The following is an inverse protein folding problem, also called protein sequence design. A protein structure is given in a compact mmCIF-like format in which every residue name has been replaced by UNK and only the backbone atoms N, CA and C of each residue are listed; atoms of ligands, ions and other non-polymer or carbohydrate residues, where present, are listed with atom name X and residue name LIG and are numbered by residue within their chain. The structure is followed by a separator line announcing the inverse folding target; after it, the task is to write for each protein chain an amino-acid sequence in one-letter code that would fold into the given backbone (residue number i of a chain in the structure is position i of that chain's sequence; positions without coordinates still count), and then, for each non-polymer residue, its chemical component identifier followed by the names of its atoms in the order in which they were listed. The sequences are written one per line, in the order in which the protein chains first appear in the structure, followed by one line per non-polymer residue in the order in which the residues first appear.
data_IF_780541473105
#
_entry.id   IF_780541473105
#
_cell.length_a   1.000
_cell.length_b   1.000
_cell.length_c   1.000
_cell.angle_alpha   90.00
_cell.angle_beta   90.00
_cell.angle_gamma   90.00
#
_symmetry.space_group_name_H-M   'P 1'
#
loop_
_entity.id
_entity.type
_entity.pdbx_description
1 polymer ?
#
# COMPACT_ATOMS: atom_id res chain seq x y z
N UNK A 1 -62.32 -8.01 -13.69
CA UNK A 1 -61.62 -8.43 -12.50
C UNK A 1 -60.71 -8.57 -12.96
N UNK A 2 -59.74 -7.28 -13.09
CA UNK A 2 -58.09 -7.94 -13.75
C UNK A 2 -57.32 -7.78 -12.88
N UNK A 3 -56.99 -9.08 -12.60
CA UNK A 3 -55.72 -9.74 -11.61
C UNK A 3 -54.58 -8.62 -11.74
N UNK A 4 -54.09 -7.58 -10.97
CA UNK A 4 -52.86 -7.04 -10.40
C UNK A 4 -52.24 -8.16 -9.65
N UNK A 5 -51.15 -8.73 -11.04
CA UNK A 5 -50.18 -9.78 -10.81
C UNK A 5 -48.83 -8.81 -9.78
N UNK A 6 -49.00 -8.73 -8.48
CA UNK A 6 -47.75 -8.01 -7.96
C UNK A 6 -46.44 -8.47 -8.22
N UNK A 7 -45.59 -8.25 -9.22
CA UNK A 7 -44.55 -8.70 -9.68
C UNK A 7 -43.54 -8.87 -7.70
N UNK A 8 -44.03 -10.23 -7.64
CA UNK A 8 -42.95 -10.37 -6.54
C UNK A 8 -41.38 -9.66 -6.45
N UNK A 9 -41.21 -8.40 -5.57
CA UNK A 9 -40.10 -8.29 -5.64
C UNK A 9 -38.93 -9.34 -5.38
N UNK A 10 -38.04 -9.72 -6.34
CA UNK A 10 -37.00 -10.75 -6.52
C UNK A 10 -35.90 -9.85 -5.42
N UNK A 11 -35.96 -10.12 -4.60
CA UNK A 11 -35.09 -9.83 -3.08
C UNK A 11 -33.64 -10.54 -4.10
N UNK A 12 -32.89 -9.36 -4.47
CA UNK A 12 -31.16 -9.73 -4.50
C UNK A 12 -30.94 -10.59 -3.78
N UNK A 13 -30.31 -11.81 -3.88
CA UNK A 13 -29.62 -12.31 -2.43
C UNK A 13 -28.28 -11.63 -1.99
N UNK A 14 -28.37 -10.51 -3.21
CA UNK A 14 -26.73 -10.01 -2.44
C UNK A 14 -26.52 -8.54 -1.80
N UNK A 15 -28.05 -7.82 -1.47
CA UNK A 15 -28.15 -6.76 -0.50
C UNK A 15 -29.71 -6.82 -0.33
N UNK A 16 -29.60 -5.95 0.89
CA UNK A 16 -30.40 -5.58 1.52
C UNK A 16 -31.48 -4.24 1.13
N UNK A 17 -31.71 -3.93 -0.52
CA UNK A 17 -31.96 -2.78 -1.31
C UNK A 17 -31.53 -1.53 -0.62
N UNK A 18 -30.67 -1.58 0.09
CA UNK A 18 -30.18 -0.40 0.48
C UNK A 18 -29.01 0.69 -0.60
N UNK A 19 -29.18 1.54 -0.81
CA UNK A 19 -28.79 2.36 -1.88
C UNK A 19 -27.22 2.68 -1.13
N UNK A 20 -26.29 3.10 -2.13
CA UNK A 20 -25.13 3.73 -2.08
C UNK A 20 -25.27 5.30 -1.11
N UNK A 21 -24.60 5.39 -0.19
CA UNK A 21 -24.47 7.00 0.65
C UNK A 21 -23.83 7.99 -0.07
N UNK A 22 -23.00 7.30 -1.25
CA UNK A 22 -22.18 8.47 -2.12
C UNK A 22 -22.76 8.69 -3.13
N UNK A 23 -23.21 7.60 -4.00
CA UNK A 23 -23.64 8.31 -5.49
C UNK A 23 -25.08 7.45 -5.57
N UNK A 24 -26.00 7.31 -4.19
CA UNK A 24 -27.17 7.12 -4.07
C UNK A 24 -27.57 5.56 -5.10
N UNK A 25 -26.81 5.06 -5.94
CA UNK A 25 -26.92 4.05 -6.62
C UNK A 25 -27.68 2.38 -6.15
N UNK A 26 -28.09 1.71 -6.41
CA UNK A 26 -28.21 0.37 -5.88
C UNK A 26 -26.99 -0.47 -6.72
N UNK A 27 -26.26 -1.36 -5.74
CA UNK A 27 -25.53 -2.98 -5.89
C UNK A 27 -24.19 -1.54 -6.09
N UNK A 28 -24.34 0.00 -5.67
CA UNK A 28 -22.94 0.32 -6.08
C UNK A 28 -21.35 -0.68 -5.69
N UNK A 29 -21.03 -0.88 -6.54
CA UNK A 29 -19.14 -1.17 -6.55
C UNK A 29 -18.37 -0.46 -7.27
N UNK A 30 -18.87 0.89 -7.60
CA UNK A 30 -17.39 2.07 -8.10
C UNK A 30 -16.90 2.19 -6.72
N UNK A 31 -15.42 2.59 -7.36
CA UNK A 31 -14.43 3.01 -6.40
C UNK A 31 -14.42 4.52 -6.65
N UNK A 32 -15.08 5.65 -5.71
CA UNK A 32 -15.26 6.84 -5.70
C UNK A 32 -14.02 7.87 -5.90
N UNK A 33 -13.80 8.49 -6.81
CA UNK A 33 -12.64 9.36 -6.84
C UNK A 33 -12.27 10.64 -5.86
N UNK A 34 -13.99 11.02 -5.33
CA UNK A 34 -13.53 12.23 -4.67
C UNK A 34 -12.62 12.08 -3.58
N UNK A 35 -12.03 13.12 -3.09
CA UNK A 35 -11.19 13.30 -2.05
C UNK A 35 -11.70 14.00 -0.76
N UNK A 36 -12.80 14.48 -0.60
CA UNK A 36 -12.96 15.22 0.98
C UNK A 36 -13.44 14.36 1.60
N UNK A 37 -13.71 13.25 1.77
CA UNK A 37 -13.80 11.91 2.85
C UNK A 37 -12.66 11.91 3.52
N UNK A 38 -11.11 11.83 2.98
CA UNK A 38 -9.78 11.58 3.52
C UNK A 38 -9.07 12.64 3.98
N UNK A 39 -9.11 12.79 5.29
CA UNK A 39 -8.11 14.06 5.87
C UNK A 39 -6.93 14.21 5.32
N UNK A 40 -6.39 15.48 5.26
CA UNK A 40 -4.86 15.50 4.75
C UNK A 40 -4.49 14.99 3.87
N UNK A 41 -5.73 14.29 2.74
CA UNK A 41 -4.76 13.49 1.32
C UNK A 41 -4.02 14.24 0.31
N UNK A 42 -3.93 15.35 0.12
CA UNK A 42 -3.29 16.28 -0.83
C UNK A 42 -1.20 15.88 0.48
N UNK A 43 -1.86 16.56 1.77
CA UNK A 43 -0.60 16.76 2.39
C UNK A 43 0.49 14.90 2.27
N UNK A 44 -0.59 13.62 2.76
CA UNK A 44 -0.08 12.42 2.29
C UNK A 44 0.48 12.68 1.13
N UNK A 45 -0.28 12.31 -0.07
CA UNK A 45 0.36 12.35 -1.35
C UNK A 45 1.05 13.19 -1.97
N UNK A 46 1.87 14.39 -1.24
CA UNK A 46 2.90 15.13 -1.51
C UNK A 46 4.11 15.17 -1.00
N UNK A 47 3.98 14.30 0.50
CA UNK A 47 4.98 13.60 1.06
C UNK A 47 5.16 12.35 0.53
N UNK A 48 4.61 11.47 -0.10
CA UNK A 48 5.02 10.43 -0.92
C UNK A 48 5.66 10.91 -2.28
N UNK A 49 5.13 11.51 -2.88
CA UNK A 49 5.57 12.09 -4.13
C UNK A 49 7.02 12.69 -3.77
N UNK A 50 7.43 13.80 -3.13
CA UNK A 50 8.38 14.11 -2.29
C UNK A 50 9.68 13.10 -2.63
N UNK A 51 9.66 12.28 -1.01
CA UNK A 51 10.52 11.51 -1.25
C UNK A 51 10.68 10.27 -2.20
N UNK A 52 9.39 10.12 -2.81
CA UNK A 52 10.12 8.63 -4.20
C UNK A 52 10.80 9.57 -5.31
N UNK A 53 10.53 11.36 -5.39
CA UNK A 53 11.16 12.23 -6.16
C UNK A 53 13.26 12.61 -5.65
N UNK A 54 12.82 12.47 -4.32
CA UNK A 54 14.44 12.28 -3.57
C UNK A 54 15.12 11.07 -4.12
N UNK A 55 14.72 10.29 -4.16
CA UNK A 55 15.28 8.64 -4.74
C UNK A 55 15.24 8.91 -5.80
N UNK A 56 14.86 9.53 -6.57
CA UNK A 56 14.92 9.53 -8.12
C UNK A 56 16.36 10.54 -8.48
N UNK A 57 16.25 11.67 -7.76
CA UNK A 57 17.11 12.52 -8.16
C UNK A 57 18.25 12.30 -6.85
N UNK A 58 18.43 11.70 -6.31
CA UNK A 58 19.65 11.46 -5.51
C UNK A 58 20.95 11.17 -6.73
N UNK A 59 21.84 11.87 -5.81
CA UNK A 59 23.41 11.53 -6.75
C UNK A 59 24.30 10.92 -5.94
N UNK A 60 25.16 9.79 -6.47
CA UNK A 60 26.41 9.25 -5.45
C UNK A 60 27.08 10.35 -4.99
N UNK A 61 28.00 10.53 -3.98
CA UNK A 61 28.92 11.38 -3.40
C UNK A 61 29.82 11.06 -2.60
N UNK A 62 30.06 9.52 -2.61
CA UNK A 62 30.93 8.81 -1.93
C UNK A 62 30.80 7.20 -2.36
N UNK A 63 31.25 6.63 -1.44
CA UNK A 63 32.14 5.26 -1.30
C UNK A 63 30.01 4.42 -1.45
N UNK A 64 29.95 3.74 -2.11
CA UNK A 64 28.40 2.67 -1.25
C UNK A 64 27.33 3.62 -1.72
N UNK A 65 27.58 4.65 -2.16
CA UNK A 65 26.44 5.77 -2.62
C UNK A 65 25.92 5.21 -4.36
N UNK A 66 24.72 5.07 -4.16
CA UNK A 66 24.20 5.11 -5.54
C UNK A 66 23.36 5.55 -6.33
N UNK A 67 22.95 6.31 -7.85
CA UNK A 67 22.23 6.65 -8.06
C UNK A 67 20.89 5.80 -8.40
N UNK A 68 19.40 6.54 -8.31
CA UNK A 68 18.21 5.72 -8.54
C UNK A 68 18.41 4.68 -10.19
N UNK A 69 18.96 5.14 -11.04
CA UNK A 69 19.50 4.62 -12.61
C UNK A 69 20.62 2.94 -12.25
N UNK A 70 20.91 3.04 -11.23
CA UNK A 70 21.85 1.74 -10.72
C UNK A 70 20.72 1.05 -10.45
N UNK A 71 19.65 1.37 -9.95
CA UNK A 71 18.56 0.47 -9.45
C UNK A 71 18.06 -0.08 -10.35
N UNK A 72 17.53 0.64 -10.96
CA UNK A 72 17.02 0.46 -12.58
C UNK A 72 17.92 -0.37 -13.62
N UNK A 73 18.68 0.15 -13.62
CA UNK A 73 19.92 -1.31 -14.23
C UNK A 73 19.87 -2.52 -13.82
N UNK A 74 19.86 -2.12 -12.91
CA UNK A 74 19.26 -3.87 -11.73
C UNK A 74 18.33 -4.68 -12.04
N UNK A 75 17.51 -3.71 -12.29
CA UNK A 75 16.13 -4.43 -12.33
C UNK A 75 16.14 -4.81 -14.21
N UNK A 76 17.30 -3.91 -14.88
CA UNK A 76 17.24 -4.87 -16.27
C UNK A 76 18.00 -6.09 -16.00
N UNK A 77 18.74 -5.96 -15.35
CA UNK A 77 20.13 -7.47 -15.54
C UNK A 77 19.78 -8.83 -14.70
N UNK A 78 18.64 -8.60 -13.68
CA UNK A 78 18.24 -8.84 -12.37
C UNK A 78 16.66 -9.13 -11.85
N UNK A 79 15.46 -8.04 -12.88
CA UNK A 79 14.28 -7.66 -12.84
C UNK A 79 13.51 -9.50 -12.41
N UNK A 80 13.91 -10.48 -12.60
CA UNK A 80 13.39 -12.11 -12.78
C UNK A 80 13.19 -12.23 -11.17
N UNK A 81 14.43 -11.18 -10.13
CA UNK A 81 14.04 -11.58 -8.39
C UNK A 81 13.78 -10.12 -8.51
N UNK A 82 13.42 -10.66 -7.06
CA UNK A 82 13.44 -9.21 -6.12
C UNK A 82 14.94 -8.08 -6.01
N UNK A 83 15.15 -6.88 -5.83
CA UNK A 83 16.06 -6.34 -5.53
C UNK A 83 15.43 -5.00 -4.96
N UNK A 84 16.70 -4.30 -4.23
CA UNK A 84 15.92 -3.59 -3.28
C UNK A 84 17.08 -2.35 -3.14
N UNK A 85 16.92 -1.19 -2.98
CA UNK A 85 17.38 0.10 -2.13
C UNK A 85 16.71 0.82 -1.10
N UNK A 86 17.86 1.77 -0.12
CA UNK A 86 17.43 2.21 0.87
C UNK A 86 18.33 3.81 0.48
N UNK A 87 16.78 4.58 1.05
CA UNK A 87 17.25 6.10 1.14
C UNK A 87 17.62 6.58 2.10
N UNK A 88 18.54 7.19 2.61
CA UNK A 88 19.20 7.81 4.15
C UNK A 88 19.03 9.55 3.99
N UNK A 89 18.52 9.57 5.06
CA UNK A 89 18.86 10.81 5.29
C UNK A 89 20.02 11.52 6.58
N UNK A 90 20.93 12.08 6.18
CA UNK A 90 22.86 12.50 6.85
C UNK A 90 22.00 13.90 7.43
N UNK A 91 21.42 14.15 8.71
CA UNK A 91 21.14 15.41 9.02
C UNK A 91 22.42 16.67 9.14
N UNK A 92 23.36 15.89 9.91
CA UNK A 92 24.98 16.35 9.72
C UNK A 92 24.79 17.40 8.90
N UNK A 93 24.87 16.93 7.25
CA UNK A 93 25.16 17.10 5.86
C UNK A 93 24.24 17.87 5.30
N UNK A 94 22.59 17.78 6.01
CA UNK A 94 21.30 17.64 5.02
C UNK A 94 21.25 17.34 3.66
N UNK A 95 21.83 16.40 3.68
CA UNK A 95 21.74 15.35 2.64
C UNK A 95 21.37 13.56 2.43
N UNK A 96 21.04 13.81 1.24
CA UNK A 96 19.88 12.54 1.00
C UNK A 96 20.83 11.45 0.03
N UNK A 97 21.16 10.15 0.18
CA UNK A 97 21.87 9.37 -0.56
C UNK A 97 21.51 8.04 -0.60
N UNK A 98 21.44 7.65 -1.56
CA UNK A 98 20.98 5.85 -1.96
C UNK A 98 21.85 4.66 -1.43
N UNK A 99 21.67 4.22 -0.72
CA UNK A 99 22.58 3.47 0.00
C UNK A 99 22.06 1.97 -0.27
N UNK A 100 22.63 0.69 0.07
CA UNK A 100 22.16 -0.62 0.68
C UNK A 100 21.54 -1.29 -0.87
N UNK A 101 22.43 -1.11 -1.65
CA UNK A 101 21.54 -1.32 -3.17
C UNK A 101 21.71 -2.96 -3.02
N UNK A 102 20.53 -3.92 -2.88
CA UNK A 102 20.76 -5.30 -2.88
C UNK A 102 20.06 -6.33 -4.09
N UNK A 103 21.25 -7.06 -4.58
CA UNK A 103 20.79 -8.01 -5.60
C UNK A 103 19.94 -8.77 -4.91
N UNK A 104 18.77 -9.20 -5.12
CA UNK A 104 18.18 -10.42 -4.78
C UNK A 104 18.45 -11.61 -5.81
N UNK A 105 18.49 -12.95 -4.99
CA UNK A 105 18.35 -14.44 -5.54
C UNK A 105 17.00 -15.17 -6.10
N UNK A 106 15.92 -14.31 -5.20
CA UNK A 106 14.66 -15.19 -4.88
C UNK A 106 13.39 -14.26 -5.97
N UNK A 107 12.47 -14.20 -6.75
CA UNK A 107 11.53 -13.80 -7.12
C UNK A 107 10.55 -12.62 -6.51
N UNK A 108 10.45 -13.26 -4.95
CA UNK A 108 9.52 -13.25 -3.88
C UNK A 108 10.23 -12.47 -2.50
N UNK A 109 11.51 -12.57 -2.82
CA UNK A 109 12.01 -12.14 -1.74
C UNK A 109 13.30 -11.15 -1.74
N UNK A 110 13.69 -10.09 -1.24
CA UNK A 110 15.19 -9.43 -1.03
C UNK A 110 15.35 -9.55 0.26
N UNK A 111 16.17 -8.77 1.07
CA UNK A 111 16.84 -8.83 1.92
C UNK A 111 16.85 -6.84 2.05
N UNK A 112 16.10 -6.54 2.72
CA UNK A 112 16.27 -4.83 2.93
C UNK A 112 16.73 -4.47 3.93
N UNK A 113 18.09 -4.24 3.95
CA UNK A 113 18.61 -3.08 5.19
C UNK A 113 18.33 -1.88 5.93
N UNK A 114 18.54 -1.56 7.12
CA UNK A 114 17.50 -0.12 7.45
C UNK A 114 19.23 -0.33 8.17
N UNK A 115 18.82 1.23 8.41
CA UNK A 115 19.86 1.71 9.57
C UNK A 115 19.64 3.17 10.05
N UNK A 116 19.63 3.88 10.95
CA UNK A 116 19.03 4.81 12.14
C UNK A 116 18.92 5.93 10.92
N UNK A 117 19.65 6.48 9.84
CA UNK A 117 19.28 7.16 9.08
C UNK A 117 18.35 6.97 7.54
N UNK A 118 18.07 5.74 7.78
CA UNK A 118 17.24 5.00 6.67
C UNK A 118 15.59 5.36 6.77
N UNK A 119 15.62 6.03 5.73
CA UNK A 119 14.23 6.67 6.03
C UNK A 119 12.95 6.33 4.94
N UNK A 120 13.31 5.95 3.91
CA UNK A 120 12.13 4.99 2.89
C UNK A 120 13.13 3.66 2.12
N UNK A 121 12.18 2.95 1.59
CA UNK A 121 12.68 2.20 0.87
C UNK A 121 12.11 1.08 -0.39
N UNK A 122 12.92 1.19 -1.35
CA UNK A 122 12.21 0.86 -2.60
C UNK A 122 12.59 -0.56 -3.29
N UNK A 123 11.77 -1.72 -3.31
CA UNK A 123 12.23 -3.02 -3.76
C UNK A 123 11.20 -3.09 -5.06
N UNK A 124 11.67 -3.95 -5.94
CA UNK A 124 10.53 -4.63 -7.25
C UNK A 124 9.73 -5.88 -6.93
N UNK A 125 8.94 -5.88 -7.22
CA UNK A 125 7.67 -7.39 -7.86
C UNK A 125 7.53 -7.75 -9.23
N UNK A 126 8.74 -9.08 -9.33
CA UNK A 126 8.99 -9.26 -10.55
C UNK A 126 7.66 -9.78 -11.34
N UNK A 127 6.59 -10.36 -10.69
CA UNK A 127 5.81 -10.88 -10.64
C UNK A 127 5.02 -9.50 -11.12
N UNK A 128 4.94 -8.63 -10.73
CA UNK A 128 4.05 -7.50 -11.01
C UNK A 128 2.65 -7.59 -9.72
N UNK A 129 2.78 -7.85 -8.83
CA UNK A 129 1.89 -7.96 -7.92
C UNK A 129 1.55 -6.45 -7.10
N UNK A 130 0.68 -6.28 -6.52
CA UNK A 130 1.06 -5.10 -5.36
C UNK A 130 1.69 -5.11 -3.86
N UNK A 131 1.94 -4.52 -2.80
CA UNK A 131 2.32 -4.78 -1.64
C UNK A 131 1.85 -6.08 -0.64
N UNK A 132 2.89 -6.92 0.10
CA UNK A 132 2.44 -8.03 0.20
C UNK A 132 2.06 -7.80 1.59
N UNK A 133 1.45 -8.66 2.47
CA UNK A 133 1.44 -8.20 3.79
C UNK A 133 2.48 -8.53 4.73
N UNK A 134 3.75 -9.03 4.19
CA UNK A 134 5.31 -8.97 4.14
C UNK A 134 5.34 -7.27 4.28
N UNK A 135 5.11 -6.61 3.67
CA UNK A 135 5.67 -4.75 3.13
C UNK A 135 5.06 -4.52 4.09
N UNK A 136 3.66 -4.74 4.52
CA UNK A 136 2.76 -3.80 5.05
C UNK A 136 3.43 -4.29 6.37
N UNK A 137 3.52 -5.13 7.35
CA UNK A 137 4.75 -5.30 8.37
C UNK A 137 5.82 -4.97 8.50
N UNK A 138 6.23 -5.28 7.36
CA UNK A 138 8.00 -4.56 7.72
C UNK A 138 7.47 -2.94 7.52
N UNK A 139 7.00 -2.26 7.01
CA UNK A 139 6.88 -0.52 7.04
C UNK A 139 6.74 -0.30 8.00
N UNK A 140 5.64 -1.39 9.07
CA UNK A 140 5.45 -1.10 10.18
C UNK A 140 6.74 -1.30 11.17
N UNK A 141 7.35 -2.54 11.11
CA UNK A 141 8.18 -3.03 11.89
C UNK A 141 9.84 -1.92 11.94
N UNK A 142 9.94 -1.24 10.38
CA UNK A 142 11.18 -0.37 10.74
C UNK A 142 10.80 1.19 10.82
N UNK A 143 10.08 1.44 11.04
CA UNK A 143 9.68 2.75 12.02
C UNK A 143 9.51 2.77 13.37
N UNK A 144 9.55 1.30 13.66
CA UNK A 144 9.38 1.35 15.09
C UNK A 144 10.61 0.98 15.53
N UNK A 145 11.27 0.41 14.81
CA UNK A 145 13.17 0.25 14.82
C UNK A 145 13.88 1.55 14.29
N UNK A 146 13.04 2.20 13.88
CA UNK A 146 13.85 3.33 13.51
C UNK A 146 12.72 4.79 12.89
N UNK A 147 12.75 5.56 14.15
CA UNK A 147 11.61 6.68 14.00
C UNK A 147 11.24 7.61 12.52
N UNK A 148 12.55 7.82 11.86
CA UNK A 148 12.93 8.61 10.77
C UNK A 148 12.18 7.61 9.83
N UNK A 149 11.83 6.50 9.58
CA UNK A 149 11.70 5.88 8.95
C UNK A 149 9.99 6.52 8.44
N UNK A 150 9.85 6.62 6.72
CA UNK A 150 8.68 6.99 6.61
C UNK A 150 7.81 6.38 5.08
N UNK A 151 8.65 5.51 4.42
CA UNK A 151 7.65 4.84 3.10
C UNK A 151 8.66 3.65 2.68
N UNK A 152 7.92 2.47 2.47
CA UNK A 152 8.54 1.89 1.96
C UNK A 152 7.53 1.46 0.24
N UNK A 153 8.30 1.71 -0.88
CA UNK A 153 7.90 1.58 -1.92
C UNK A 153 8.35 0.39 -2.77
N UNK A 154 6.79 -0.10 -3.55
CA UNK A 154 6.97 -1.42 -4.49
C UNK A 154 6.97 -0.38 -6.27
N UNK A 155 8.24 -1.33 -6.49
CA UNK A 155 8.62 -0.93 -7.95
C UNK A 155 7.71 -2.11 -8.83
N UNK A 156 6.53 -1.79 -9.64
CA UNK A 156 6.17 -2.79 -10.52
C UNK A 156 6.33 -2.31 -12.12
N UNK A 157 5.77 -2.94 -13.13
CA UNK A 157 5.51 -2.96 -14.30
C UNK A 157 4.18 -2.47 -14.14
N UNK A 158 2.92 -2.73 -13.15
CA UNK A 158 1.92 -2.09 -13.65
C UNK A 158 1.61 -0.82 -12.36
N UNK A 159 2.64 0.00 -11.84
CA UNK A 159 2.86 0.82 -11.05
C UNK A 159 3.69 0.75 -10.44
N UNK A 160 3.76 2.01 -9.68
CA UNK A 160 4.51 1.94 -8.51
C UNK A 160 3.62 2.55 -7.19
N UNK A 161 3.52 1.64 -6.23
CA UNK A 161 3.29 1.61 -4.69
C UNK A 161 3.65 2.50 -3.82
N UNK A 162 3.10 2.75 -2.30
CA UNK A 162 3.94 3.57 -1.48
C UNK A 162 3.25 2.78 -0.20
N UNK A 163 3.80 2.41 0.95
CA UNK A 163 3.05 2.33 2.02
C UNK A 163 3.65 3.64 3.06
N UNK A 164 2.98 4.83 3.17
CA UNK A 164 3.40 5.68 4.01
C UNK A 164 3.04 5.82 5.42
N UNK A 165 3.77 5.62 6.28
CA UNK A 165 3.67 6.08 7.31
C UNK A 165 2.66 7.52 7.82
N UNK A 166 1.53 7.76 8.39
CA UNK A 166 1.05 9.42 8.48
C UNK A 166 1.44 9.31 9.82
N UNK A 167 0.93 8.55 11.05
CA UNK A 167 1.09 8.53 12.18
C UNK A 167 2.67 7.63 12.94
N UNK A 168 3.37 7.95 13.08
CA UNK A 168 4.31 7.07 13.82
C UNK A 168 3.78 6.45 15.20
N UNK A 169 3.02 6.89 15.89
CA UNK A 169 2.53 6.35 17.12
C UNK A 169 1.65 4.69 16.86
N UNK A 170 0.86 5.13 15.82
CA UNK A 170 0.14 4.09 15.45
C UNK A 170 0.62 3.20 15.12
N UNK A 171 1.85 3.35 14.13
CA UNK A 171 2.64 2.38 13.38
C UNK A 171 2.91 1.42 14.29
N UNK A 172 4.06 2.12 15.10
CA UNK A 172 4.45 0.93 16.45
C UNK A 172 3.41 0.49 17.25
N UNK A 173 2.29 0.81 17.69
CA UNK A 173 0.96 0.61 18.44
C UNK A 173 0.47 -0.92 17.66
N UNK A 174 0.73 -0.77 16.65
CA UNK A 174 0.50 -1.79 15.24
C UNK A 174 1.37 -3.03 15.33
N UNK A 175 3.03 -2.43 14.95
CA UNK A 175 3.62 -3.67 14.94
C UNK A 175 3.54 -4.20 16.56
N UNK A 176 3.70 -3.77 17.35
CA UNK A 176 3.47 -4.64 18.68
C UNK A 176 2.88 -5.34 18.87
N UNK A 177 1.70 -4.62 18.29
CA UNK A 177 0.49 -6.10 18.43
C UNK A 177 0.40 -6.98 17.43
N UNK A 178 0.51 -7.03 16.01
CA UNK A 178 0.54 -7.93 15.01
C UNK A 178 1.74 -8.24 14.38
N UNK A 179 2.89 -8.29 14.63
CA UNK A 179 3.99 -8.27 14.70
C UNK A 179 4.01 -10.06 14.20
N UNK A 180 3.28 -11.02 14.88
CA UNK A 180 3.17 -12.49 14.85
C UNK A 180 2.44 -12.68 13.60
N UNK A 181 2.08 -11.78 12.93
CA UNK A 181 0.85 -12.50 12.10
C UNK A 181 2.27 -12.94 10.93
N UNK A 182 3.07 -12.20 10.45
CA UNK A 182 3.81 -12.39 9.39
C UNK A 182 3.24 -13.64 8.98
N UNK A 183 3.36 -13.91 7.39
CA UNK A 183 3.21 -14.83 7.01
C UNK A 183 4.01 -16.08 6.98
N UNK A 184 4.07 -17.15 7.10
CA UNK A 184 5.23 -18.64 7.14
C UNK A 184 4.93 -18.66 5.61
N UNK A 185 4.77 -18.45 4.75
CA UNK A 185 4.89 -18.86 3.37
C UNK A 185 4.77 -17.59 2.49
N UNK A 186 5.47 -17.17 1.23
CA UNK A 186 5.82 -16.35 0.25
C UNK A 186 4.12 -15.84 -0.48
N UNK A 187 3.62 -16.43 -0.76
CA UNK A 187 1.92 -16.45 -1.41
C UNK A 187 0.99 -16.20 -0.49
N UNK A 188 0.84 -16.14 0.79
CA UNK A 188 -0.21 -15.77 1.79
C UNK A 188 -0.09 -14.26 2.07
N UNK A 189 -0.82 -13.37 2.59
CA UNK A 189 -0.42 -12.21 2.93
C UNK A 189 -0.23 -12.18 4.70
N UNK A 190 -1.06 -12.99 5.08
CA UNK A 190 -0.63 -13.17 6.43
C UNK A 190 -0.53 -14.49 7.31
N UNK A 191 -0.09 -14.72 8.39
CA UNK A 191 0.22 -16.15 8.93
C UNK A 191 -1.65 -16.77 8.65
N UNK A 192 -1.41 -18.15 8.27
CA UNK A 192 -2.97 -18.60 8.57
C UNK A 192 -3.91 -18.63 9.91
N UNK A 193 -4.90 -18.04 10.13
CA UNK A 193 -5.55 -17.95 11.17
C UNK A 193 -5.51 -16.90 12.37
N UNK A 194 -4.19 -16.54 12.45
CA UNK A 194 -3.98 -15.04 12.56
C UNK A 194 -5.29 -13.94 12.84
N UNK A 195 -5.05 -12.58 13.33
CA UNK A 195 -6.00 -11.40 13.37
C UNK A 195 -6.00 -11.01 12.19
N UNK A 196 -4.67 -10.54 11.57
CA UNK A 196 -4.82 -10.06 10.75
C UNK A 196 -5.56 -10.84 9.31
N UNK A 197 -5.17 -11.99 8.83
CA UNK A 197 -5.80 -13.27 8.41
C UNK A 197 -7.11 -13.29 8.49
N UNK A 198 -7.95 -12.90 8.89
CA UNK A 198 -9.23 -13.30 9.38
C UNK A 198 -9.70 -11.89 8.89
N UNK A 199 -9.05 -10.68 9.18
CA UNK A 199 -9.81 -9.58 8.76
C UNK A 199 -9.37 -9.15 7.38
N UNK A 200 -8.61 -9.71 7.11
CA UNK A 200 -8.03 -9.99 4.99
C UNK A 200 -9.22 -10.43 4.35
N UNK A 201 -9.05 -11.60 5.05
CA UNK A 201 -10.08 -12.69 4.03
C UNK A 201 -11.57 -12.15 4.53
N UNK A 202 -12.10 -11.59 5.67
CA UNK A 202 -13.61 -11.02 5.45
C UNK A 202 -13.79 -9.67 4.87
N UNK A 203 -12.39 -8.72 4.81
CA UNK A 203 -12.11 -7.20 3.93
C UNK A 203 -12.33 -7.68 2.18
N UNK A 204 -11.45 -9.08 2.29
CA UNK A 204 -11.39 -8.96 0.77
C UNK A 204 -12.54 -10.26 0.45
N UNK A 205 -13.73 -10.57 1.02
CA UNK A 205 -14.90 -11.70 0.71
C UNK A 205 -15.96 -9.91 0.64
N UNK A 206 -15.77 -9.17 1.11
CA UNK A 206 -16.49 -7.78 1.49
C UNK A 206 -16.45 -7.06 0.35
N UNK A 207 -15.41 -6.96 -0.30
CA UNK A 207 -14.79 -6.26 -1.88
C UNK A 207 -14.99 -6.83 -2.57
N UNK A 208 -15.62 -8.30 -2.59
CA UNK A 208 -15.75 -8.54 -3.91
C UNK A 208 -16.68 -8.00 -5.06
N UNK A 209 -15.93 -7.77 -6.28
CA UNK A 209 -16.45 -7.45 -8.00
C UNK A 209 -15.70 -6.23 -8.14
N UNK A 210 -15.01 -5.90 -7.62
CA UNK A 210 -13.58 -4.94 -7.66
C UNK A 210 -12.69 -5.61 -8.93
N UNK A 211 -11.87 -4.90 -9.33
CA UNK A 211 -10.85 -4.92 -9.82
C UNK A 211 -9.53 -5.72 -9.16
N UNK A 212 -8.90 -7.42 -9.39
CA UNK A 212 -8.26 -7.73 -8.39
C UNK A 212 -7.30 -6.56 -7.85
N UNK A 213 -6.53 -5.86 -8.89
CA UNK A 213 -5.36 -4.47 -8.29
C UNK A 213 -6.41 -3.89 -7.40
N UNK A 214 -7.75 -3.16 -7.51
CA UNK A 214 -8.40 -2.33 -6.73
C UNK A 214 -8.85 -2.63 -5.35
N UNK A 215 -9.06 -4.07 -5.60
CA UNK A 215 -9.65 -5.06 -4.54
C UNK A 215 -8.44 -5.54 -3.29
N UNK A 216 -7.26 -5.60 -3.75
CA UNK A 216 -6.07 -5.90 -3.18
C UNK A 216 -6.11 -4.40 -2.72
N UNK A 217 -5.44 -3.36 -3.02
CA UNK A 217 -4.93 -2.03 -2.55
C UNK A 217 -5.95 -1.68 -1.65
N UNK A 218 -7.67 -1.47 -1.99
CA UNK A 218 -8.64 -1.45 -0.76
C UNK A 218 -8.93 -2.22 0.04
N UNK A 219 -7.97 -3.43 0.56
CA UNK A 219 -8.40 -4.74 1.34
C UNK A 219 -7.40 -3.78 2.14
N UNK A 220 -6.06 -3.40 1.44
CA UNK A 220 -5.30 -2.99 2.53
C UNK A 220 -5.00 -1.48 3.23
N UNK A 221 -6.33 -0.47 2.65
CA UNK A 221 -6.42 0.35 2.65
C UNK A 221 -7.36 -0.14 3.89
N UNK A 222 -8.93 -0.46 3.92
CA UNK A 222 -9.73 -1.48 5.14
C UNK A 222 -8.69 -1.95 6.37
N UNK A 223 -7.97 -2.43 5.98
CA UNK A 223 -7.13 -3.06 7.02
C UNK A 223 -6.64 -2.07 7.79
N UNK A 224 -5.81 -1.33 7.05
CA UNK A 224 -5.12 0.16 7.88
C UNK A 224 -5.92 1.00 8.79
N UNK A 225 -7.27 1.20 8.05
CA UNK A 225 -8.37 2.02 9.41
C UNK A 225 -8.87 0.73 10.25
N UNK A 226 -9.52 -0.35 9.92
CA UNK A 226 -9.70 -1.66 10.85
C UNK A 226 -8.92 -1.41 12.00
N UNK A 227 -7.55 -1.48 11.74
CA UNK A 227 -6.67 -1.83 12.62
C UNK A 227 -5.69 -0.35 12.89
N UNK A 228 -5.89 0.82 12.87
CA UNK A 228 -5.83 1.92 13.31
C UNK A 228 -4.13 2.11 12.69
N UNK A 229 -3.58 1.50 11.88
CA UNK A 229 -2.16 1.11 11.56
C UNK A 229 -1.43 2.35 11.77
N UNK A 230 -1.83 3.93 11.05
CA UNK A 230 -1.12 4.71 10.81
C UNK A 230 -0.29 4.79 9.74
N UNK A 231 -0.92 3.77 8.48
CA UNK A 231 -0.29 3.54 7.40
C UNK A 231 -1.15 3.95 6.62
N UNK A 232 -0.71 4.73 5.23
CA UNK A 232 -1.61 5.23 3.92
C UNK A 232 -1.18 4.34 2.75
N UNK A 233 -2.45 3.95 2.09
CA UNK A 233 -1.89 2.80 0.89
C UNK A 233 -2.09 3.84 -1.05
N UNK A 234 -1.01 3.92 -1.24
CA UNK A 234 -0.91 4.82 -2.53
C UNK A 234 -0.69 3.85 -3.45
N UNK A 235 -1.01 4.60 -5.01
CA UNK A 235 -0.53 4.17 -6.42
C UNK A 235 -0.22 4.90 -7.46
N UNK A 236 0.84 4.55 -8.07
CA UNK A 236 0.96 6.11 -8.89
C UNK A 236 1.20 4.79 -10.10
N UNK A 237 0.28 5.29 -11.19
CA UNK A 237 0.86 4.70 -12.53
C UNK A 237 2.03 5.10 -13.72
N UNK A 238 2.36 3.94 -14.32
CA UNK A 238 3.69 3.79 -14.79
C UNK A 238 3.81 4.78 -15.68
N UNK A 239 2.81 5.77 -17.07
CA UNK A 239 3.28 6.70 -16.93
C UNK A 239 2.62 8.22 -16.96
N UNK A 240 2.26 8.13 -15.37
CA UNK A 240 1.66 9.34 -15.00
C UNK A 240 3.00 9.86 -14.30
N UNK A 241 3.06 11.28 -14.22
CA UNK A 241 3.58 12.61 -13.42
C UNK A 241 4.50 12.15 -12.50
N UNK A 242 4.46 10.99 -11.81
CA UNK A 242 4.79 10.54 -10.23
C UNK A 242 3.75 11.01 -9.43
N UNK A 243 2.56 10.69 -10.07
CA UNK A 243 0.96 11.56 -8.26
C UNK A 243 1.07 9.95 -8.34
N UNK A 244 1.02 10.07 -7.16
CA UNK A 244 0.54 8.84 -6.67
C UNK A 244 -1.14 9.43 -5.78
N UNK A 245 -2.16 8.24 -6.38
CA UNK A 245 -3.52 8.38 -5.77
C UNK A 245 -3.06 7.59 -4.36
N UNK A 246 -4.72 8.11 -3.57
CA UNK A 246 -4.29 7.66 -2.23
C UNK A 246 -5.82 6.90 -2.11
N UNK A 247 -5.45 5.20 -1.59
CA UNK A 247 -6.61 4.32 -1.62
C UNK A 247 -7.17 4.57 -0.25
N UNK A 248 -8.48 5.03 0.27
CA UNK A 248 -9.06 4.99 1.31
C UNK A 248 -10.29 3.99 1.39
N UNK A 249 -11.01 3.90 2.43
CA UNK A 249 -11.97 3.50 2.75
C UNK A 249 -12.91 4.03 3.51
N UNK A 250 -14.05 4.26 3.62
CA UNK A 250 -15.10 4.77 5.12
C UNK A 250 -16.07 3.31 5.00
N UNK A 251 -16.36 2.68 6.74
CA UNK A 251 -17.76 2.51 6.33
C UNK A 251 -18.81 3.04 6.90
N UNK A 252 -19.87 2.97 5.92
CA UNK A 252 -20.83 4.09 6.21
C UNK A 252 -22.23 2.74 6.61
N UNK A 253 -22.87 3.24 7.45
CA UNK A 253 -24.27 1.95 7.83
C UNK A 253 -23.82 0.78 7.63
N UNK A 254 -22.62 0.36 8.50
CA UNK A 254 -22.17 -1.47 8.18
C UNK A 254 -21.70 -1.49 6.57
N UNK A 255 -21.62 -1.08 5.82
CA UNK A 255 -20.95 -0.95 4.59
C UNK A 255 -19.61 -0.53 4.05
N UNK A 256 -18.37 -1.25 3.77
CA UNK A 256 -17.61 -0.38 3.11
C UNK A 256 -17.06 0.53 1.50
N UNK A 257 -16.96 1.32 1.65
CA UNK A 257 -16.85 2.80 1.02
C UNK A 257 -15.61 3.00 0.30
N UNK A 258 -15.21 2.40 -0.97
CA UNK A 258 -13.59 2.40 -1.28
C UNK A 258 -13.72 3.94 -2.04
N UNK A 259 -12.38 4.17 -2.22
CA UNK A 259 -11.88 5.90 -2.82
C UNK A 259 -10.62 6.06 -3.12
N UNK A 260 -10.53 6.22 -4.35
CA UNK A 260 -9.13 6.18 -4.75
C UNK A 260 -8.82 7.80 -5.71
N UNK A 261 -8.35 8.46 -4.59
CA UNK A 261 -8.20 10.19 -4.58
C UNK A 261 -6.86 9.78 -5.42
N UNK A 262 -6.89 10.44 -7.27
CA UNK A 262 -6.00 10.48 -8.04
C UNK A 262 -5.81 12.16 -7.36
#
# INVERSE_FOLDING_TARGET
MDGITTRASVSCPICDGKRCPVCEKRHCKEVHSNCDPIPASGKIKASANTMYNTMKNTYPDGPETFAFSDFENLLRTNGHNENSIGLSYYSDEEVYRLRELKTGNSPTSVKVTIFTTTVATIHNHPNGTPPSGIDFLNTAKWVSDNNVYSTTYVYTTNGNYALYIEDVQKAKLFYSKYSNCLSDTETKMFKAESDLDKKWESIYKELKGLSDTDRHMMSLAELAEQTNSGIRILKSEPSSSNSFGLYYTQTIDDKIIPYNCK
#
